data_IF_802574497358
#
_entry.id   IF_802574497358
#
_cell.length_a   1.000
_cell.length_b   1.000
_cell.length_c   1.000
_cell.angle_alpha   90.00
_cell.angle_beta   90.00
_cell.angle_gamma   90.00
#
_symmetry.space_group_name_H-M   'P 1'
#
loop_
_entity.id
_entity.type
_entity.pdbx_description
1 polymer ?
#
# COMPACT_ATOMS: atom_id res chain seq x y z
N UNK A 1 -35.88 -16.13 -40.85
CA UNK A 1 -35.43 -14.97 -39.57
C UNK A 1 -35.21 -15.48 -38.20
N UNK A 2 -33.76 -14.97 -38.04
CA UNK A 2 -33.06 -15.27 -37.60
C UNK A 2 -33.48 -15.21 -35.78
N UNK A 3 -33.17 -16.54 -35.19
CA UNK A 3 -33.82 -16.50 -33.35
C UNK A 3 -31.72 -15.73 -33.35
N UNK A 4 -31.43 -14.70 -32.44
CA UNK A 4 -30.17 -14.45 -31.85
C UNK A 4 -30.87 -13.56 -30.36
N UNK A 5 -30.48 -13.49 -29.73
CA UNK A 5 -30.80 -12.72 -28.01
C UNK A 5 -30.98 -13.51 -26.94
N UNK A 6 -29.61 -14.19 -26.48
CA UNK A 6 -29.63 -14.28 -24.50
C UNK A 6 -28.18 -15.26 -24.63
N UNK A 7 -26.97 -14.05 -25.06
CA UNK A 7 -25.97 -14.51 -24.46
C UNK A 7 -25.26 -12.93 -23.90
N UNK A 8 -25.58 -12.64 -23.18
CA UNK A 8 -24.91 -11.62 -22.37
C UNK A 8 -25.02 -11.56 -20.65
N UNK A 9 -24.56 -11.51 -20.14
CA UNK A 9 -24.27 -11.13 -17.98
C UNK A 9 -24.46 -12.75 -17.61
N UNK A 10 -23.55 -13.68 -18.16
CA UNK A 10 -22.58 -14.13 -17.11
C UNK A 10 -21.41 -14.25 -16.85
N UNK A 11 -20.72 -12.62 -16.69
CA UNK A 11 -19.14 -12.74 -16.68
C UNK A 11 -18.43 -12.17 -15.21
N UNK A 12 -19.43 -13.16 -14.35
CA UNK A 12 -19.40 -12.55 -12.58
C UNK A 12 -17.77 -13.27 -12.70
N UNK A 13 -17.10 -12.88 -12.17
CA UNK A 13 -15.61 -13.47 -11.38
C UNK A 13 -16.07 -14.62 -11.38
N UNK A 14 -15.17 -15.13 -12.67
CA UNK A 14 -13.92 -16.49 -12.07
C UNK A 14 -13.04 -15.58 -11.51
N UNK A 15 -12.11 -15.13 -10.60
CA UNK A 15 -10.92 -15.18 -10.08
C UNK A 15 -10.78 -16.58 -10.22
N UNK A 16 -10.08 -17.03 -11.76
CA UNK A 16 -9.54 -18.53 -11.79
C UNK A 16 -8.20 -18.14 -10.82
N UNK A 17 -7.82 -18.75 -9.91
CA UNK A 17 -6.73 -18.68 -9.14
C UNK A 17 -5.53 -19.42 -10.46
N UNK A 18 -5.04 -18.27 -10.57
CA UNK A 18 -3.72 -18.72 -11.49
C UNK A 18 -3.07 -18.92 -10.44
N UNK A 19 -2.07 -19.78 -9.55
CA UNK A 19 -1.14 -19.64 -9.20
C UNK A 19 0.42 -18.52 -9.92
N UNK A 20 -0.06 -17.66 -9.70
CA UNK A 20 0.92 -16.28 -9.34
C UNK A 20 2.50 -16.84 -9.02
N UNK A 21 3.24 -16.75 -10.07
CA UNK A 21 4.31 -17.03 -9.46
C UNK A 21 4.92 -16.24 -8.14
N UNK A 22 4.93 -16.25 -7.44
CA UNK A 22 5.26 -15.20 -5.84
C UNK A 22 6.43 -15.58 -5.50
N UNK A 23 7.24 -14.02 -5.41
CA UNK A 23 8.24 -14.07 -4.39
C UNK A 23 7.22 -14.15 -2.51
N UNK A 24 8.03 -15.07 -1.67
CA UNK A 24 7.84 -15.01 -0.25
C UNK A 24 9.38 -14.27 0.70
N UNK A 25 9.08 -13.42 1.16
CA UNK A 25 10.04 -13.29 2.21
C UNK A 25 9.02 -13.18 3.57
N UNK A 26 9.79 -14.00 4.81
CA UNK A 26 8.90 -13.83 5.66
C UNK A 26 9.87 -13.91 7.00
N UNK A 27 9.89 -13.05 8.25
CA UNK A 27 10.66 -13.30 9.39
C UNK A 27 9.81 -14.45 10.12
N UNK A 28 10.00 -14.39 11.67
CA UNK A 28 9.36 -14.62 12.56
C UNK A 28 7.85 -14.49 13.05
N UNK A 29 7.50 -13.33 12.82
CA UNK A 29 6.17 -12.26 12.97
C UNK A 29 5.51 -12.02 11.49
N UNK A 30 5.88 -11.57 10.84
CA UNK A 30 5.60 -11.07 9.50
C UNK A 30 5.63 -11.79 8.21
N UNK A 31 5.08 -12.06 7.23
CA UNK A 31 5.84 -12.21 5.87
C UNK A 31 5.15 -11.07 4.84
N UNK A 32 5.80 -10.80 3.56
CA UNK A 32 5.47 -10.13 2.27
C UNK A 32 5.51 -10.87 1.13
N UNK A 33 4.62 -11.03 0.79
CA UNK A 33 4.21 -11.73 -0.44
C UNK A 33 3.80 -10.78 -2.08
N UNK A 34 4.67 -10.82 -3.12
CA UNK A 34 4.84 -9.72 -4.00
C UNK A 34 4.57 -10.92 -5.50
N UNK A 35 3.32 -10.45 -6.20
CA UNK A 35 3.69 -11.57 -7.45
C UNK A 35 5.00 -10.73 -8.57
N UNK A 36 5.50 -11.58 -8.67
CA UNK A 36 6.88 -11.25 -9.55
C UNK A 36 6.72 -11.43 -10.81
N UNK A 37 5.80 -10.23 -11.36
CA UNK A 37 5.03 -10.19 -12.58
C UNK A 37 4.64 -8.74 -12.11
N UNK A 38 4.05 -8.57 -11.74
CA UNK A 38 3.31 -7.24 -11.29
C UNK A 38 3.83 -6.41 -10.35
N UNK A 39 4.50 -7.27 -9.51
CA UNK A 39 4.90 -6.07 -7.93
C UNK A 39 3.58 -5.90 -7.27
N UNK A 40 2.23 -6.51 -7.43
CA UNK A 40 1.29 -6.32 -6.40
C UNK A 40 1.77 -7.23 -5.37
N UNK A 41 1.47 -6.77 -4.25
CA UNK A 41 2.01 -7.22 -2.80
C UNK A 41 0.83 -7.80 -1.87
N UNK A 42 0.83 -8.61 -0.79
CA UNK A 42 0.39 -8.40 0.11
C UNK A 42 0.97 -8.62 1.70
N UNK A 43 0.44 -8.28 2.81
CA UNK A 43 1.29 -8.63 4.23
C UNK A 43 0.59 -9.19 4.80
N UNK A 44 1.66 -10.44 5.39
CA UNK A 44 0.29 -10.84 6.63
C UNK A 44 1.00 -11.14 8.24
N UNK A 45 0.47 -11.44 9.22
CA UNK A 45 0.83 -11.86 10.41
C UNK A 45 0.91 -13.16 10.75
N UNK A 46 2.37 -13.65 11.11
CA UNK A 46 2.59 -14.55 11.66
C UNK A 46 2.19 -15.15 12.89
N UNK A 47 1.44 -16.03 13.72
CA UNK A 47 1.31 -16.16 14.95
C UNK A 47 1.21 -17.35 15.52
N UNK A 48 2.33 -18.02 15.81
CA UNK A 48 2.51 -19.70 15.96
C UNK A 48 1.94 -20.46 14.48
N UNK A 49 0.87 -20.97 14.24
CA UNK A 49 0.36 -21.91 13.06
C UNK A 49 -0.78 -21.08 12.35
N UNK A 50 -0.79 -19.71 12.51
CA UNK A 50 -1.95 -19.36 12.01
C UNK A 50 -1.18 -18.35 11.11
N UNK A 51 -2.03 -17.57 9.97
CA UNK A 51 -1.80 -16.56 9.28
C UNK A 51 -2.68 -15.37 9.72
N UNK A 52 -2.40 -14.18 9.74
CA UNK A 52 -3.34 -13.04 9.80
C UNK A 52 -3.30 -11.57 8.67
N UNK A 53 -4.04 -11.62 7.51
CA UNK A 53 -3.65 -10.48 6.54
C UNK A 53 -3.59 -8.84 7.32
N UNK A 54 -2.83 -8.75 6.96
CA UNK A 54 -2.94 -7.42 6.75
C UNK A 54 -3.10 -6.20 5.91
N UNK A 55 -3.13 -7.03 4.79
CA UNK A 55 -3.56 -6.85 3.06
C UNK A 55 -4.24 -8.10 2.40
N UNK A 56 -5.06 -7.74 1.91
CA UNK A 56 -6.34 -8.49 1.36
C UNK A 56 -5.70 -10.10 0.19
N UNK A 57 -6.32 -10.94 0.97
CA UNK A 57 -5.76 -12.00 -0.72
C UNK A 57 -6.18 -11.82 -1.74
N UNK A 58 -5.42 -10.90 -2.53
CA UNK A 58 -5.66 -11.21 -3.86
C UNK A 58 -4.50 -10.07 -4.82
N UNK A 59 -3.32 -9.59 -4.08
CA UNK A 59 -2.74 -8.65 -4.99
C UNK A 59 -3.36 -7.21 -5.28
N UNK A 60 -3.83 -6.85 -4.13
CA UNK A 60 -4.75 -5.69 -4.19
C UNK A 60 -4.37 -4.44 -3.74
N UNK A 61 -3.06 -4.49 -2.97
CA UNK A 61 -1.86 -3.40 -2.81
C UNK A 61 -1.19 -3.17 -4.09
N UNK A 62 -0.78 -1.63 -4.43
CA UNK A 62 0.00 -1.34 -5.71
C UNK A 62 0.51 0.01 -5.52
N UNK A 63 1.49 0.64 -6.40
CA UNK A 63 1.79 1.89 -6.39
C UNK A 63 1.24 1.86 -8.17
N UNK A 64 1.31 3.48 -8.28
CA UNK A 64 1.06 4.09 -10.11
C UNK A 64 1.87 4.87 -9.51
N UNK A 65 2.49 5.28 -10.62
CA UNK A 65 3.75 6.41 -11.04
C UNK A 65 3.45 7.33 -12.02
N UNK A 66 3.59 8.32 -11.30
CA UNK A 66 3.10 9.70 -12.60
C UNK A 66 5.11 10.12 -13.39
N UNK A 67 5.20 10.06 -14.31
CA UNK A 67 6.11 10.00 -15.06
C UNK A 67 6.09 11.24 -16.29
N UNK A 68 6.40 12.49 -16.21
CA UNK A 68 6.27 13.49 -17.28
C UNK A 68 4.97 13.38 -17.88
N UNK A 69 3.99 13.69 -16.88
CA UNK A 69 2.62 14.12 -17.12
C UNK A 69 1.91 12.40 -17.99
N UNK A 70 2.23 11.39 -17.95
CA UNK A 70 1.49 10.34 -18.10
C UNK A 70 2.03 9.28 -16.56
N UNK A 71 0.93 8.67 -16.52
CA UNK A 71 0.59 7.79 -15.18
C UNK A 71 0.53 6.35 -15.83
N UNK A 72 1.44 5.39 -14.84
CA UNK A 72 2.40 4.18 -15.00
C UNK A 72 1.41 3.35 -13.85
N UNK A 73 0.49 2.64 -14.08
CA UNK A 73 0.31 1.36 -12.80
C UNK A 73 0.66 0.06 -12.61
N UNK A 74 0.87 -0.22 -12.00
CA UNK A 74 0.88 -1.72 -11.39
C UNK A 74 -0.30 -2.80 -11.69
N UNK A 75 -1.30 -2.47 -11.61
CA UNK A 75 -2.60 -2.63 -11.49
C UNK A 75 -3.19 -2.73 -12.89
N UNK A 76 -3.70 -4.09 -13.74
CA UNK A 76 -3.86 -4.33 -14.46
C UNK A 76 -5.31 -3.87 -14.55
N UNK A 77 -5.93 -4.21 -13.76
CA UNK A 77 -7.69 -4.15 -13.88
C UNK A 77 -7.94 -2.34 -13.93
N UNK A 78 -6.99 -1.76 -13.72
CA UNK A 78 -7.74 -0.19 -13.58
C UNK A 78 -7.64 0.15 -15.56
N UNK A 79 -8.71 -0.20 -15.78
CA UNK A 79 -8.57 -0.40 -17.23
C UNK A 79 -8.60 1.21 -18.16
N UNK A 80 -7.95 2.61 -16.88
CA UNK A 80 -8.06 3.71 -17.30
C UNK A 80 -6.41 4.29 -17.15
N UNK A 81 -5.81 3.03 -16.77
CA UNK A 81 -4.47 3.58 -16.47
C UNK A 81 -3.35 2.74 -17.33
N UNK A 82 -2.50 3.67 -18.06
CA UNK A 82 -1.11 2.88 -19.12
C UNK A 82 -0.89 1.79 -17.84
N UNK A 83 -0.48 0.49 -18.51
CA UNK A 83 0.19 -0.88 -17.45
C UNK A 83 1.34 -0.58 -17.65
N UNK A 84 2.18 -0.24 -16.47
CA UNK A 84 3.51 -0.51 -16.46
C UNK A 84 3.64 -2.23 -16.64
N UNK A 85 4.32 -2.99 -17.56
CA UNK A 85 4.52 -4.43 -17.83
C UNK A 85 5.17 -5.20 -16.43
N UNK A 86 5.90 -5.97 -17.49
CA UNK A 86 7.20 -6.62 -16.38
C UNK A 86 7.95 -5.99 -16.08
N UNK A 87 8.44 -6.19 -14.31
CA UNK A 87 9.66 -5.17 -13.91
C UNK A 87 10.74 -5.91 -15.37
N UNK A 88 11.89 -5.62 -15.13
CA UNK A 88 13.30 -5.62 -16.29
C UNK A 88 13.91 -6.23 -15.58
N UNK A 89 13.76 -6.58 -13.99
CA UNK A 89 15.06 -6.95 -13.20
C UNK A 89 13.40 -7.16 -12.16
N UNK A 90 13.76 -8.59 -11.07
CA UNK A 90 12.95 -8.76 -9.85
C UNK A 90 13.66 -9.88 -9.28
N UNK A 91 13.24 -10.11 -7.81
CA UNK A 91 14.26 -11.38 -7.29
C UNK A 91 14.17 -10.65 -5.91
N UNK A 92 14.76 -11.73 -4.67
CA UNK A 92 14.96 -11.72 -3.57
C UNK A 92 16.74 -11.06 -3.41
N UNK A 93 17.21 -10.34 -2.64
CA UNK A 93 18.25 -10.08 -2.97
C UNK A 93 19.51 -11.09 -1.98
N UNK A 94 20.27 -10.96 -2.48
CA UNK A 94 21.32 -12.35 -2.43
C UNK A 94 21.18 -12.58 -1.19
N UNK A 95 21.13 -11.56 0.08
CA UNK A 95 21.80 -11.84 1.37
C UNK A 95 20.26 -12.23 2.24
N UNK A 96 18.82 -12.19 1.36
CA UNK A 96 17.50 -12.75 1.41
C UNK A 96 16.93 -11.85 2.58
N UNK A 97 16.99 -10.32 2.43
CA UNK A 97 16.75 -9.26 3.07
C UNK A 97 15.48 -8.78 2.71
N UNK A 98 15.38 -8.68 1.55
CA UNK A 98 14.25 -7.57 0.41
C UNK A 98 13.68 -8.59 -0.70
N UNK A 99 12.65 -8.10 -0.95
CA UNK A 99 12.56 -8.37 -2.53
C UNK A 99 12.46 -7.13 -3.22
N UNK A 100 12.74 -7.14 -4.13
CA UNK A 100 12.79 -6.15 -5.16
C UNK A 100 12.60 -6.52 -6.47
N UNK A 101 11.98 -4.82 -7.49
CA UNK A 101 11.61 -5.00 -8.25
C UNK A 101 11.73 -3.62 -9.19
N UNK A 102 12.86 -3.71 -10.38
CA UNK A 102 13.33 -2.82 -10.74
C UNK A 102 12.94 -2.80 -12.27
N UNK A 103 11.76 -1.32 -12.69
CA UNK A 103 10.73 -0.97 -13.56
C UNK A 103 11.44 -0.38 -15.01
N UNK A 104 11.48 -1.17 -15.64
CA UNK A 104 11.99 -0.33 -16.75
C UNK A 104 10.99 0.26 -17.75
N UNK A 105 10.52 1.79 -17.81
CA UNK A 105 9.62 2.30 -18.55
C UNK A 105 10.12 2.93 -19.50
N UNK A 106 11.45 2.91 -20.23
CA UNK A 106 12.08 3.21 -21.22
C UNK A 106 12.23 4.98 -21.46
N UNK A 107 12.22 5.29 -20.32
CA UNK A 107 12.87 7.27 -20.12
C UNK A 107 13.81 7.16 -19.38
N UNK A 108 14.51 6.57 -19.57
CA UNK A 108 16.20 6.88 -18.87
C UNK A 108 15.97 7.29 -17.13
N UNK A 109 15.45 6.46 -16.66
CA UNK A 109 14.87 6.45 -15.44
C UNK A 109 14.74 4.74 -14.91
N UNK A 110 15.83 5.14 -13.65
CA UNK A 110 15.36 3.64 -11.99
C UNK A 110 14.55 3.79 -11.53
N UNK A 111 13.38 3.02 -11.86
CA UNK A 111 12.08 2.93 -10.31
C UNK A 111 12.24 1.76 -10.02
N UNK A 112 12.49 1.97 -8.77
CA UNK A 112 13.07 0.63 -7.87
C UNK A 112 11.77 0.47 -6.46
N UNK A 113 11.51 -0.48 -6.55
CA UNK A 113 10.60 -0.95 -5.09
C UNK A 113 11.41 -1.77 -4.25
N UNK A 114 11.08 -1.54 -2.99
CA UNK A 114 12.24 -2.77 -2.54
C UNK A 114 10.89 -3.02 -1.08
N UNK A 115 10.25 -4.50 -0.54
CA UNK A 115 9.95 -4.92 0.45
C UNK A 115 11.08 -5.55 1.40
N UNK A 116 11.26 -4.93 2.57
CA UNK A 116 12.11 -5.39 3.49
C UNK A 116 11.23 -5.36 4.79
N UNK A 117 11.19 -6.80 5.12
CA UNK A 117 10.61 -7.50 6.25
C UNK A 117 11.38 -7.48 7.59
N UNK A 118 10.76 -6.90 8.82
CA UNK A 118 11.63 -6.90 9.77
C UNK A 118 11.30 -7.08 11.39
N UNK A 119 11.56 -8.03 12.03
CA UNK A 119 10.83 -8.07 13.62
C UNK A 119 11.56 -6.91 14.41
N UNK A 120 11.04 -6.41 14.89
CA UNK A 120 10.74 -5.31 16.23
C UNK A 120 10.69 -5.80 17.66
N UNK A 121 11.23 -5.26 18.92
CA UNK A 121 11.00 -5.44 19.88
C UNK A 121 10.51 -3.91 20.75
N UNK A 122 9.36 -3.85 21.56
CA UNK A 122 8.82 -2.89 21.90
C UNK A 122 8.08 -3.34 23.66
N UNK A 123 8.41 -2.40 24.14
CA UNK A 123 8.04 -2.15 25.41
C UNK A 123 6.84 -1.84 26.00
N UNK A 124 5.95 -3.02 26.50
CA UNK A 124 4.71 -2.77 26.94
C UNK A 124 4.29 -1.94 27.89
N UNK A 125 3.47 -0.80 27.64
CA UNK A 125 3.32 0.33 28.90
C UNK A 125 1.40 -0.47 29.64
N UNK A 126 1.73 0.32 30.98
CA UNK A 126 -0.05 0.23 31.19
C UNK A 126 -0.45 1.67 30.76
N UNK A 127 -2.05 1.77 31.39
CA UNK A 127 -2.62 3.13 31.65
C UNK A 127 -1.80 3.98 32.45
N UNK A 128 -1.08 3.56 33.20
CA UNK A 128 -0.03 4.55 34.01
C UNK A 128 1.58 4.91 33.87
N UNK A 129 1.49 4.42 32.47
CA UNK A 129 2.80 4.65 31.97
C UNK A 129 4.10 3.56 32.49
N UNK A 130 3.56 2.70 33.20
CA UNK A 130 4.87 2.29 33.84
C UNK A 130 4.95 0.47 33.22
N UNK A 131 6.11 0.19 32.73
CA UNK A 131 6.46 -0.74 32.07
C UNK A 131 6.10 -1.93 32.57
N UNK A 132 5.52 -2.49 32.00
CA UNK A 132 5.00 -3.86 31.80
C UNK A 132 5.12 -5.18 31.22
N UNK A 133 5.85 -5.39 30.53
CA UNK A 133 6.51 -6.51 29.65
C UNK A 133 7.62 -5.95 28.00
N UNK A 134 7.90 -6.86 27.44
CA UNK A 134 8.58 -6.73 26.06
C UNK A 134 8.03 -7.23 25.61
N UNK A 135 7.46 -7.06 24.37
CA UNK A 135 6.96 -7.78 23.33
C UNK A 135 7.59 -7.85 21.63
N UNK A 136 7.30 -8.53 20.91
CA UNK A 136 8.00 -8.55 19.49
C UNK A 136 6.62 -8.23 18.31
N UNK A 137 6.96 -7.61 17.76
CA UNK A 137 5.84 -7.34 16.60
C UNK A 137 6.55 -7.62 15.19
N UNK A 138 6.29 -7.42 13.64
CA UNK A 138 6.78 -7.67 12.69
C UNK A 138 6.02 -6.17 12.06
N UNK A 139 7.27 -6.00 10.90
CA UNK A 139 6.51 -5.10 10.04
C UNK A 139 7.81 -5.17 8.80
N UNK A 140 6.69 -4.01 7.64
CA UNK A 140 7.25 -4.59 6.29
C UNK A 140 7.54 -2.63 6.05
N UNK A 141 9.05 -2.81 5.54
CA UNK A 141 9.84 -1.49 5.18
C UNK A 141 9.27 -1.67 3.86
N UNK A 142 8.60 -0.73 3.25
CA UNK A 142 7.85 -0.50 1.33
C UNK A 142 8.61 1.12 1.29
N UNK A 143 9.44 0.64 0.08
CA UNK A 143 10.66 1.64 -0.24
C UNK A 143 10.32 2.07 -1.84
N UNK A 144 10.41 3.09 -2.20
CA UNK A 144 10.39 3.59 -3.44
C UNK A 144 11.40 4.13 -4.01
N UNK A 145 12.65 3.91 -5.10
CA UNK A 145 13.47 4.58 -5.25
C UNK A 145 13.46 4.78 -7.05
N UNK A 146 14.06 6.40 -7.36
CA UNK A 146 13.94 6.99 -8.49
C UNK A 146 15.22 7.46 -8.55
N UNK A 147 16.18 7.03 -9.47
CA UNK A 147 16.81 7.98 -10.36
C UNK A 147 17.03 8.06 -11.35
N UNK A 148 17.23 9.67 -11.93
CA UNK A 148 17.27 10.18 -13.03
C UNK A 148 18.59 9.80 -14.02
N UNK A 149 18.41 8.69 -14.75
CA UNK A 149 20.26 8.31 -15.59
C UNK A 149 19.87 9.15 -17.10
N UNK A 150 19.20 9.80 -17.18
CA UNK A 150 18.77 10.96 -18.42
C UNK A 150 20.21 11.63 -17.91
N UNK A 151 21.72 11.94 -19.18
CA UNK A 151 22.51 12.73 -18.68
C UNK A 151 22.09 14.29 -19.24
N UNK A 152 20.84 14.45 -19.28
CA UNK A 152 20.36 15.89 -20.07
C UNK A 152 18.73 16.25 -19.66
N UNK A 153 17.97 15.04 -19.45
CA UNK A 153 16.62 15.58 -19.61
C UNK A 153 16.32 15.95 -18.16
N UNK A 154 15.69 17.08 -17.33
CA UNK A 154 14.72 16.26 -16.27
C UNK A 154 13.58 15.40 -16.79
N UNK A 155 13.32 14.76 -15.54
CA UNK A 155 12.10 14.35 -15.13
C UNK A 155 11.30 15.06 -14.11
N UNK A 156 10.08 14.89 -14.85
CA UNK A 156 9.20 14.83 -13.55
C UNK A 156 8.70 13.16 -12.56
N UNK A 157 8.73 13.34 -11.58
CA UNK A 157 8.33 11.91 -10.73
C UNK A 157 7.43 12.44 -9.70
N UNK A 158 6.44 10.99 -9.36
CA UNK A 158 5.50 11.32 -8.27
C UNK A 158 5.67 9.92 -8.14
N UNK A 159 4.51 9.41 -7.00
CA UNK A 159 4.26 7.98 -6.37
C UNK A 159 3.12 8.32 -5.67
N UNK A 160 1.82 7.25 -6.41
CA UNK A 160 0.46 6.95 -5.44
C UNK A 160 1.11 5.62 -5.28
N UNK A 161 0.57 5.58 -3.93
CA UNK A 161 0.54 4.37 -3.33
C UNK A 161 -0.80 3.62 -2.57
N UNK A 162 -1.19 2.38 -3.08
CA UNK A 162 -2.98 2.42 -2.47
C UNK A 162 -2.72 0.78 -1.60
N UNK A 163 -3.30 1.23 -0.56
CA UNK A 163 -2.85 -0.14 0.43
C UNK A 163 -4.32 -0.72 0.50
N UNK A 164 -4.70 -1.93 0.16
CA UNK A 164 -5.64 -2.59 0.87
C UNK A 164 -5.80 -2.97 2.35
N UNK A 165 -6.53 -2.77 3.19
CA UNK A 165 -6.45 -2.84 4.60
C UNK A 165 -7.81 -3.68 4.74
N UNK A 166 -8.06 -4.98 4.35
CA UNK A 166 -8.65 -6.32 5.03
C UNK A 166 -7.97 -6.76 5.93
N UNK A 167 -8.30 -6.04 7.30
CA UNK A 167 -7.83 -6.88 8.07
C UNK A 167 -8.22 -8.08 8.92
N UNK A 168 -7.66 -9.15 9.02
CA UNK A 168 -8.36 -10.42 8.97
C UNK A 168 -9.93 -10.95 8.86
N UNK A 169 -10.13 -10.52 7.59
CA UNK A 169 -11.30 -10.29 6.65
C UNK A 169 -11.92 -9.24 7.36
N UNK A 170 -11.52 -9.05 8.07
CA UNK A 170 -12.59 -7.49 8.47
C UNK A 170 -12.00 -6.33 7.12
N UNK A 171 -12.87 -6.44 5.75
CA UNK A 171 -12.41 -5.62 4.65
C UNK A 171 -13.26 -4.23 5.26
N UNK A 172 -14.11 -3.88 6.28
CA UNK A 172 -14.32 -2.57 6.59
C UNK A 172 -13.15 -1.97 7.84
N UNK A 173 -12.18 -2.12 8.40
CA UNK A 173 -11.60 -2.03 8.80
C UNK A 173 -12.12 -0.74 9.27
N UNK A 174 -11.95 -0.44 10.69
CA UNK A 174 -11.97 1.52 10.95
C UNK A 174 -10.30 2.00 10.93
N UNK A 175 -10.35 3.19 11.07
CA UNK A 175 -9.03 4.06 11.07
C UNK A 175 -9.11 4.42 12.69
N UNK A 176 -7.67 4.59 13.05
CA UNK A 176 -6.78 5.24 13.48
C UNK A 176 -6.10 6.41 13.36
N UNK A 177 -6.29 7.69 14.12
CA UNK A 177 -5.22 8.57 13.55
C UNK A 177 -5.02 9.96 14.99
N UNK A 178 -3.51 10.49 14.51
CA UNK A 178 -3.66 11.66 15.73
C UNK A 178 -4.65 12.48 15.68
N UNK A 179 -5.59 13.11 14.87
CA UNK A 179 -7.07 13.68 14.62
C UNK A 179 -7.86 12.44 15.12
N UNK A 180 -7.78 11.54 15.12
CA UNK A 180 -8.92 10.70 16.15
C UNK A 180 -9.78 9.51 15.29
N UNK A 181 -10.48 8.57 16.04
CA UNK A 181 -11.17 7.04 14.90
C UNK A 181 -12.14 7.75 14.15
N UNK A 182 -12.29 7.03 12.98
CA UNK A 182 -12.81 7.25 12.09
C UNK A 182 -13.38 6.09 11.42
N UNK A 183 -14.99 5.54 11.06
CA UNK A 183 -15.06 4.65 9.89
C UNK A 183 -15.52 5.50 8.93
N UNK A 184 -15.31 6.06 8.88
CA UNK A 184 -15.74 6.98 7.48
C UNK A 184 -14.51 7.43 6.53
N UNK A 185 -14.83 7.37 5.02
CA UNK A 185 -13.95 8.05 4.51
C UNK A 185 -13.17 9.72 4.81
N UNK A 186 -11.49 9.21 5.46
CA UNK A 186 -11.04 10.78 5.98
C UNK A 186 -10.23 11.11 4.86
N UNK A 187 -10.20 12.51 4.38
CA UNK A 187 -8.84 12.78 3.27
C UNK A 187 -7.73 14.27 4.26
N UNK A 188 -6.87 14.23 4.07
CA UNK A 188 -5.87 14.75 4.67
C UNK A 188 -5.55 15.63 3.43
N UNK A 189 -5.72 16.44 3.08
CA UNK A 189 -4.82 17.29 1.50
C UNK A 189 -3.57 17.74 1.67
N UNK A 190 -2.96 17.87 0.12
CA UNK A 190 -1.64 18.77 0.16
C UNK A 190 -1.55 20.04 0.49
N UNK A 191 -2.35 20.64 0.49
CA UNK A 191 -2.75 22.65 1.13
C UNK A 191 -2.42 22.79 2.49
N UNK A 192 -2.57 21.77 3.26
CA UNK A 192 -2.11 21.49 4.84
C UNK A 192 -1.16 20.29 5.42
N UNK A 193 0.05 20.22 5.17
CA UNK A 193 1.00 19.72 5.23
C UNK A 193 0.87 19.38 7.03
N UNK A 194 0.74 20.73 7.44
CA UNK A 194 0.77 20.20 9.09
C UNK A 194 -0.58 19.38 9.74
N UNK A 195 -1.22 18.86 8.50
CA UNK A 195 -2.60 17.80 9.21
C UNK A 195 -2.93 16.48 8.53
N UNK A 196 -1.72 16.10 7.97
CA UNK A 196 -1.31 15.06 7.39
C UNK A 196 -0.92 13.83 8.69
N UNK A 197 -1.41 13.30 9.68
CA UNK A 197 -1.03 12.36 10.82
C UNK A 197 -0.19 11.82 10.21
N UNK A 198 1.48 11.64 11.10
CA UNK A 198 2.13 10.82 11.15
C UNK A 198 2.49 9.20 10.63
N UNK A 199 1.20 8.47 11.38
CA UNK A 199 0.86 7.65 11.28
C UNK A 199 -0.25 7.55 11.74
N UNK A 200 -1.22 6.09 11.12
CA UNK A 200 -2.43 5.91 11.41
C UNK A 200 -2.48 4.21 11.51
N UNK A 201 -3.38 3.96 12.05
CA UNK A 201 -3.52 2.53 12.95
C UNK A 201 -5.22 1.61 11.93
N UNK A 202 -5.38 0.67 11.76
CA UNK A 202 -6.36 0.11 11.21
C UNK A 202 -6.73 -1.15 11.60
N UNK A 203 -7.68 -1.37 12.37
CA UNK A 203 -8.08 -2.15 13.37
C UNK A 203 -9.03 -3.26 13.15
N UNK A 204 -9.06 -4.72 13.64
CA UNK A 204 -9.91 -6.00 13.22
C UNK A 204 -11.39 -5.74 14.09
N UNK A 205 -11.38 -4.31 14.57
CA UNK A 205 -12.57 -4.49 15.18
C UNK A 205 -13.02 -2.68 15.63
N UNK A 206 -14.04 -2.52 16.11
CA UNK A 206 -14.93 -1.28 16.30
C UNK A 206 -14.61 -0.88 17.83
N UNK A 207 -14.27 -0.03 17.92
CA UNK A 207 -14.49 0.51 19.47
C UNK A 207 -15.71 0.47 20.78
N UNK A 208 -15.49 0.32 21.43
CA UNK A 208 -13.84 0.56 21.85
C UNK A 208 -12.90 -0.85 21.70
N UNK A 209 -12.04 -0.72 21.36
CA UNK A 209 -10.73 -1.82 20.78
C UNK A 209 -10.59 -3.09 21.87
N UNK A 210 -10.67 -4.32 20.87
CA UNK A 210 -10.44 -4.97 22.17
C UNK A 210 -8.81 -5.65 21.82
N UNK A 211 -8.64 -5.71 23.10
CA UNK A 211 -7.41 -6.05 23.76
C UNK A 211 -6.54 -7.72 22.75
N UNK A 212 -7.45 -8.22 21.93
CA UNK A 212 -7.48 -9.52 21.25
C UNK A 212 -7.40 -9.31 20.13
N UNK A 213 -7.64 -8.18 19.16
CA UNK A 213 -7.85 -7.87 18.14
C UNK A 213 -6.45 -7.83 17.15
N UNK A 214 -6.59 -8.02 15.93
CA UNK A 214 -5.12 -7.55 14.82
C UNK A 214 -5.33 -6.36 14.92
N UNK A 215 -4.36 -5.11 14.68
CA UNK A 215 -3.98 -3.71 14.28
C UNK A 215 -3.27 -3.61 13.54
N UNK A 216 -3.33 -3.05 12.07
CA UNK A 216 -2.31 -2.88 11.76
C UNK A 216 -1.97 -0.99 11.16
N UNK A 217 -0.54 -0.85 11.96
CA UNK A 217 0.06 0.71 12.04
C UNK A 217 1.09 0.68 10.55
N UNK A 218 0.61 1.47 10.74
CA UNK A 218 2.09 2.66 9.36
C UNK A 218 2.29 3.96 9.92
N UNK A 219 3.98 3.43 9.97
CA UNK A 219 4.46 4.90 10.26
C UNK A 219 4.66 5.56 8.91
N UNK A 220 4.43 6.93 8.62
CA UNK A 220 5.40 7.65 6.78
C UNK A 220 5.70 8.68 7.80
N UNK A 221 6.49 9.08 9.27
CA UNK A 221 7.39 9.94 9.65
C UNK A 221 8.68 10.33 8.62
N UNK A 222 8.96 9.02 8.01
CA UNK A 222 10.33 9.08 7.73
C UNK A 222 10.33 9.75 6.51
N UNK A 223 9.20 9.97 5.23
CA UNK A 223 8.72 10.77 4.09
C UNK A 223 6.92 10.76 4.07
N UNK A 224 6.64 11.89 4.80
CA UNK A 224 5.33 12.25 4.63
C UNK A 224 4.70 11.95 3.20
N UNK A 225 3.50 11.60 2.76
CA UNK A 225 3.11 11.60 1.44
C UNK A 225 2.16 13.30 1.41
N UNK A 226 2.21 14.39 0.42
CA UNK A 226 1.77 15.05 0.27
C UNK A 226 -0.21 14.82 0.27
N UNK A 227 -0.25 13.70 -0.16
CA UNK A 227 -1.65 13.57 0.04
C UNK A 227 -2.28 12.04 0.75
N UNK A 228 -2.89 11.75 1.94
CA UNK A 228 -3.79 10.74 2.29
C UNK A 228 -5.17 10.34 2.33
N UNK A 229 -5.34 9.60 2.12
CA UNK A 229 -7.48 9.07 2.21
C UNK A 229 -6.92 7.96 3.02
N UNK A 230 -7.77 7.58 4.23
CA UNK A 230 -8.39 6.83 4.46
C UNK A 230 -10.08 6.67 4.17
N UNK A 231 -10.31 5.17 3.37
CA UNK A 231 -11.67 5.47 2.89
C UNK A 231 -11.92 3.65 2.00
N UNK A 232 -12.45 4.04 1.16
CA UNK A 232 -13.05 2.61 0.07
C UNK A 232 -12.48 1.70 -0.73
N UNK A 233 -11.37 1.25 -0.92
CA UNK A 233 -10.81 0.99 -1.44
C UNK A 233 -10.92 0.69 -3.27
N UNK A 234 -12.16 -0.14 -3.11
CA UNK A 234 -12.12 0.00 -4.60
C UNK A 234 -12.61 1.10 -4.97
N UNK A 235 -12.68 2.19 -4.61
CA UNK A 235 -12.78 3.67 -5.32
C UNK A 235 -10.91 4.07 -5.86
N UNK A 236 -10.57 4.05 -4.04
CA UNK A 236 -8.93 4.19 -4.28
C UNK A 236 -8.23 3.82 -5.30
N UNK A 237 -8.56 2.54 -5.59
CA UNK A 237 -7.95 1.71 -7.01
C UNK A 237 -7.91 1.94 -8.28
N UNK A 238 -9.50 2.65 -8.44
CA UNK A 238 -9.67 3.30 -9.33
C UNK A 238 -9.56 4.96 -10.00
N UNK A 239 -9.15 5.53 -8.93
CA UNK A 239 -8.74 7.09 -8.59
C UNK A 239 -7.13 7.20 -9.77
N UNK A 240 -7.72 8.65 -10.52
CA UNK A 240 -6.68 8.77 -11.04
C UNK A 240 -5.75 10.20 -10.65
N UNK A 241 -4.85 10.05 -10.56
CA UNK A 241 -4.00 11.13 -9.84
C UNK A 241 -4.64 12.53 -9.17
N UNK A 242 -5.11 13.25 -9.95
CA UNK A 242 -5.98 13.89 -9.44
C UNK A 242 -7.49 14.13 -9.23
N UNK A 243 -7.39 12.95 -9.43
CA UNK A 243 -9.46 12.94 -9.15
C UNK A 243 -10.11 12.36 -8.10
N UNK A 244 -9.58 12.11 -6.96
CA UNK A 244 -9.88 12.13 -5.57
C UNK A 244 -10.61 12.96 -5.24
N UNK A 245 -11.78 13.60 -5.54
CA UNK A 245 -12.72 13.88 -4.73
C UNK A 245 -13.12 14.28 -3.42
N UNK A 246 -12.59 14.75 -2.76
CA UNK A 246 -12.75 14.79 -1.01
C UNK A 246 -13.66 15.05 -0.51
N UNK A 247 -14.74 16.42 -1.13
CA UNK A 247 -15.74 17.13 -0.60
C UNK A 247 -16.79 15.88 -0.97
N UNK A 248 -16.84 14.72 -2.42
CA UNK A 248 -17.73 14.63 -2.76
C UNK A 248 -17.54 12.73 -1.80
N UNK A 249 -17.25 12.64 -1.22
CA UNK A 249 -16.61 11.19 -0.54
C UNK A 249 -16.11 11.06 0.78
N UNK A 250 -16.23 12.55 1.69
CA UNK A 250 -15.66 12.46 2.81
C UNK A 250 -16.92 12.30 4.02
N UNK A 251 -17.18 11.62 4.66
CA UNK A 251 -17.88 11.28 5.56
C UNK A 251 -19.51 10.18 4.79
N UNK A 252 -19.13 9.51 3.76
CA UNK A 252 -19.39 8.25 3.56
C UNK A 252 -18.81 7.07 4.52
N UNK A 253 -19.59 5.81 4.73
CA UNK A 253 -18.75 4.65 5.29
C UNK A 253 -18.01 3.93 4.72
N UNK A 254 -17.24 3.70 5.49
CA UNK A 254 -16.06 2.54 4.37
C UNK A 254 -17.07 1.32 4.85
N UNK A 255 -16.26 0.42 3.67
CA UNK A 255 -16.93 -0.95 3.46
C UNK A 255 -16.28 -1.63 2.98
N UNK A 256 -15.02 -1.71 2.46
CA UNK A 256 -14.15 -2.14 1.41
C UNK A 256 -12.58 -1.13 2.16
N UNK A 257 -11.89 -1.74 3.03
CA UNK A 257 -10.93 -0.52 3.97
C UNK A 257 -10.00 -0.33 2.81
N UNK A 258 -9.52 0.47 2.32
CA UNK A 258 -8.16 0.68 1.92
C UNK A 258 -7.22 2.53 2.26
N UNK A 259 -5.83 2.44 2.19
CA UNK A 259 -5.35 3.92 1.95
C UNK A 259 -4.85 3.99 0.91
N UNK A 260 -5.28 5.14 0.50
CA UNK A 260 -4.37 6.04 -0.47
C UNK A 260 -3.68 7.12 -0.01
N UNK A 261 -1.72 6.51 -0.25
CA UNK A 261 -0.76 8.09 -0.38
C UNK A 261 -0.40 8.75 -1.96
N UNK A 262 -0.28 9.45 -1.74
CA UNK A 262 0.31 10.35 -2.51
C UNK A 262 1.59 11.35 -2.30
N UNK A 263 2.53 10.93 -3.46
CA UNK A 263 3.75 12.00 -2.82
C UNK A 263 3.98 13.09 -4.65
N UNK A 264 3.76 14.00 -4.58
CA UNK A 264 3.56 14.77 -5.39
C UNK A 264 4.43 14.71 -6.31
N UNK A 265 4.10 14.86 -7.70
CA UNK A 265 5.15 14.92 -9.07
C UNK A 265 6.05 16.12 -8.70
N UNK A 266 7.63 16.01 -8.83
CA UNK A 266 8.49 16.48 -8.60
C UNK A 266 9.72 17.01 -9.44
N UNK A 267 10.32 17.67 -10.06
CA UNK A 267 11.30 17.85 -11.23
C UNK A 267 12.34 17.34 -10.84
N UNK A 268 13.12 16.25 -11.01
CA UNK A 268 14.41 15.32 -10.95
C UNK A 268 15.64 15.67 -12.29
N UNK A 269 16.19 16.65 -12.05
CA UNK A 269 17.40 16.61 -13.15
C UNK A 269 18.45 15.63 -13.16
N UNK A 270 19.18 15.58 -14.37
CA UNK A 270 19.98 14.58 -14.38
C UNK A 270 21.23 14.01 -13.09
N UNK A 271 20.64 12.90 -13.11
CA UNK A 271 21.57 11.96 -12.05
C UNK A 271 21.06 12.36 -9.84
N UNK A 272 19.56 13.05 -10.79
CA UNK A 272 18.92 13.58 -8.72
C UNK A 272 18.10 12.37 -8.75
N UNK A 273 18.11 12.11 -7.55
CA UNK A 273 17.11 10.46 -6.85
C UNK A 273 15.98 11.27 -5.83
N UNK A 274 14.93 10.03 -6.03
CA UNK A 274 13.88 10.58 -4.99
C UNK A 274 13.70 9.11 -4.77
N UNK A 275 13.38 9.31 -3.26
CA UNK A 275 12.72 7.83 -2.38
C UNK A 275 11.90 8.08 -1.52
N UNK A 276 10.99 7.06 -1.25
CA UNK A 276 10.10 7.14 0.13
C UNK A 276 10.37 5.79 0.88
N UNK A 277 9.89 5.75 2.38
CA UNK A 277 10.05 4.59 3.34
C UNK A 277 8.84 5.02 3.92
N UNK A 278 8.14 4.18 3.54
CA UNK A 278 6.99 3.80 4.88
C UNK A 278 6.95 2.60 5.68
N UNK A 279 6.75 2.17 7.19
CA UNK A 279 6.61 1.54 7.90
C UNK A 279 5.44 0.70 7.63
N UNK A 280 5.04 -0.37 7.31
CA UNK A 280 3.71 -1.45 7.60
C UNK A 280 3.83 -2.25 8.21
N UNK A 281 3.22 -2.46 9.08
CA UNK A 281 2.86 -4.24 10.03
C UNK A 281 2.07 -4.14 11.17
N UNK A 282 2.36 -4.94 12.29
CA UNK A 282 1.85 -5.34 13.13
C UNK A 282 1.70 -4.34 14.00
N UNK A 283 0.46 -3.41 15.07
CA UNK A 283 0.62 -2.58 15.73
C UNK A 283 0.93 -2.89 17.07
N UNK A 284 2.23 -2.29 17.45
CA UNK A 284 2.30 -2.89 18.85
C UNK A 284 1.75 -2.58 19.88
N UNK A 285 1.25 -4.08 20.87
CA UNK A 285 -0.16 -3.93 21.87
C UNK A 285 0.27 -2.87 22.41
#
# INVERSE_FOLDING_TARGET
MRKVWMIVWVLMLAMTTVAFAQYRLETSRIAVEADRATGLYYIEVIEGDSTMCLVHSGYTSFANFFIDGEIYGMYPGSTELPYIGFPARSGITADSTAIFFDWDIGLSLTLTELFSPFDFTYTIYDSLGDSIGIDTAGAVSIQYYFQNIDPINPHIVGILEIIDTDINGRDDAPFWTSVGYSNHVTCFPSDTIDYIPPEWIAYEFDMPFSDSGLAAHMDMSITPPDFLVLGNWRRLAITHWDDFDCEIHSDSLITDSGVLMRWNPVTRGPGETFYTNIIYGEAGG
#
